data_IF_648179504476
#
_entry.id   IF_648179504476
#
_cell.length_a   1.000
_cell.length_b   1.000
_cell.length_c   1.000
_cell.angle_alpha   90.00
_cell.angle_beta   90.00
_cell.angle_gamma   90.00
#
_symmetry.space_group_name_H-M   'P 1'
#
loop_
_entity.id
_entity.type
_entity.pdbx_description
1 polymer ?
#
# COMPACT_ATOMS: atom_id res chain seq x y z
N UNK A 1 -19.19 -10.87 -8.14
CA UNK A 1 -18.61 -10.28 -6.76
C UNK A 1 -19.00 -9.09 -7.51
N UNK A 2 -19.20 -8.13 -8.73
CA UNK A 2 -18.79 -6.82 -9.24
C UNK A 2 -19.49 -5.56 -8.46
N UNK A 3 -20.71 -5.93 -7.85
CA UNK A 3 -21.59 -4.86 -7.37
C UNK A 3 -21.34 -4.41 -5.97
N UNK A 4 -20.82 -5.30 -4.85
CA UNK A 4 -20.87 -5.44 -3.56
C UNK A 4 -19.96 -4.26 -3.26
N UNK A 5 -20.71 -2.44 -3.10
CA UNK A 5 -20.46 -1.54 -2.31
C UNK A 5 -19.91 -1.92 -1.20
N UNK A 6 -18.59 -1.50 -0.85
CA UNK A 6 -17.79 -1.46 0.62
C UNK A 6 -18.45 -0.56 1.45
N UNK A 7 -19.56 -1.25 2.36
CA UNK A 7 -20.09 -0.84 3.38
C UNK A 7 -19.62 -0.75 5.29
N UNK A 8 -18.06 -0.14 4.94
CA UNK A 8 -16.85 -0.24 6.12
C UNK A 8 -17.31 1.09 6.47
N UNK A 9 -16.16 1.80 7.06
CA UNK A 9 -15.88 2.95 7.43
C UNK A 9 -15.73 3.43 6.61
N UNK A 10 -15.63 5.17 6.69
CA UNK A 10 -15.46 6.29 5.18
C UNK A 10 -14.13 5.74 4.37
N UNK A 11 -14.16 5.79 3.14
CA UNK A 11 -13.21 5.18 2.37
C UNK A 11 -13.00 6.73 1.62
N UNK A 12 -11.62 7.14 1.54
CA UNK A 12 -11.87 8.39 0.66
C UNK A 12 -10.45 8.28 -0.51
N UNK A 13 -10.59 9.19 -1.63
CA UNK A 13 -8.87 9.52 -2.15
C UNK A 13 -8.30 10.72 -1.37
N UNK A 14 -7.10 10.63 -1.11
CA UNK A 14 -6.13 11.55 -0.53
C UNK A 14 -4.84 11.67 -1.52
N UNK A 15 -4.49 13.23 -1.44
CA UNK A 15 -2.82 13.16 -2.31
C UNK A 15 -2.08 13.67 -1.31
N UNK A 16 -2.44 13.33 -0.07
CA UNK A 16 -1.22 13.80 0.79
C UNK A 16 -1.28 12.17 1.56
N UNK A 17 0.04 11.99 1.45
CA UNK A 17 0.47 10.55 2.10
C UNK A 17 1.16 10.63 3.44
N UNK A 18 0.89 12.07 3.49
CA UNK A 18 1.59 12.67 4.97
C UNK A 18 3.13 12.25 4.74
N UNK A 19 3.95 13.39 5.12
CA UNK A 19 5.26 14.11 4.35
C UNK A 19 6.39 13.35 5.60
N UNK A 20 6.23 12.12 5.28
CA UNK A 20 7.09 10.73 6.46
C UNK A 20 6.93 9.62 5.38
N UNK A 21 7.53 8.68 6.15
CA UNK A 21 7.68 7.26 5.22
C UNK A 21 7.01 6.13 4.88
N UNK A 22 5.54 7.10 4.96
CA UNK A 22 4.22 6.28 4.01
C UNK A 22 4.67 6.99 2.71
N UNK A 23 4.57 8.48 2.48
CA UNK A 23 4.28 9.09 0.83
C UNK A 23 5.89 8.83 0.51
N UNK A 24 7.08 8.29 1.09
CA UNK A 24 8.61 8.19 0.87
C UNK A 24 8.40 6.37 0.36
N UNK A 25 7.66 5.28 0.71
CA UNK A 25 7.73 4.39 0.81
C UNK A 25 6.53 4.10 -0.72
N UNK A 26 5.37 4.99 -1.04
CA UNK A 26 4.66 5.11 -2.25
C UNK A 26 5.46 5.39 -3.29
N UNK A 27 6.14 7.12 -2.92
CA UNK A 27 7.10 7.99 -4.02
C UNK A 27 8.34 6.58 -4.65
N UNK A 28 8.33 5.91 -3.60
CA UNK A 28 9.55 4.75 -4.06
C UNK A 28 9.42 3.48 -4.69
N UNK A 29 7.90 2.94 -4.33
CA UNK A 29 7.42 2.43 -4.94
C UNK A 29 7.29 2.45 -6.26
N UNK A 30 6.63 3.51 -6.28
CA UNK A 30 6.07 4.16 -7.79
C UNK A 30 7.68 4.08 -8.90
N UNK A 31 8.42 4.73 -8.63
CA UNK A 31 9.51 4.73 -9.07
C UNK A 31 10.32 3.49 -9.76
N UNK A 32 10.44 2.19 -8.53
CA UNK A 32 11.02 1.25 -8.68
C UNK A 32 9.36 0.65 -9.56
N UNK A 33 8.58 0.58 -9.59
CA UNK A 33 7.64 -0.32 -10.47
C UNK A 33 7.39 0.65 -12.04
N UNK A 34 8.13 1.70 -12.51
CA UNK A 34 8.34 2.04 -13.44
C UNK A 34 9.27 1.67 -14.47
N UNK A 35 10.31 1.32 -13.37
CA UNK A 35 11.36 0.66 -14.59
C UNK A 35 10.79 -0.15 -15.38
N UNK A 36 11.89 -0.63 -16.43
CA UNK A 36 12.07 -1.38 -17.71
C UNK A 36 11.92 -2.50 -17.30
N UNK A 37 12.66 -2.84 -15.90
CA UNK A 37 12.94 -4.27 -15.56
C UNK A 37 11.64 -4.69 -14.87
N UNK A 38 10.89 -3.75 -14.50
CA UNK A 38 9.79 -4.22 -13.30
C UNK A 38 8.62 -5.21 -13.73
N UNK A 39 8.31 -5.86 -12.83
CA UNK A 39 7.19 -7.06 -13.41
C UNK A 39 6.19 -6.64 -13.05
N UNK A 40 5.65 -5.58 -12.72
CA UNK A 40 4.91 -4.84 -11.62
C UNK A 40 3.80 -4.16 -13.39
N UNK A 41 2.67 -4.80 -13.31
CA UNK A 41 1.95 -4.45 -14.25
C UNK A 41 1.17 -3.01 -14.36
N UNK A 42 0.36 -2.56 -15.48
CA UNK A 42 0.02 -1.63 -15.54
C UNK A 42 -1.45 -1.63 -15.75
N UNK A 43 -2.70 -0.76 -15.55
CA UNK A 43 -3.49 -0.35 -16.14
C UNK A 43 -4.11 -0.26 -17.72
N UNK A 44 -5.04 -0.12 -18.52
CA UNK A 44 -5.19 0.22 -19.47
C UNK A 44 -4.69 1.57 -19.99
N UNK A 45 -4.94 2.42 -18.47
CA UNK A 45 -4.36 3.84 -18.32
C UNK A 45 -2.69 3.85 -18.74
N UNK A 46 -2.27 3.03 -18.65
CA UNK A 46 -0.75 3.24 -18.36
C UNK A 46 -0.18 3.18 -17.02
N UNK A 47 -1.12 3.21 -16.06
CA UNK A 47 -0.66 3.63 -14.46
C UNK A 47 0.32 2.44 -13.97
N UNK A 48 1.02 2.29 -13.17
CA UNK A 48 1.60 1.12 -12.33
C UNK A 48 0.67 0.28 -11.53
N UNK A 49 0.29 -0.75 -11.37
CA UNK A 49 -0.59 -1.42 -10.48
C UNK A 49 0.43 -1.35 -8.91
N UNK A 50 0.45 0.15 -8.70
CA UNK A 50 0.90 0.40 -7.23
C UNK A 50 -0.16 1.05 -6.74
N UNK A 51 -1.13 0.68 -5.50
CA UNK A 51 -1.60 1.56 -4.71
C UNK A 51 -0.74 1.32 -2.91
N UNK A 52 -1.40 3.05 -1.96
CA UNK A 52 -0.97 3.03 -1.22
C UNK A 52 -2.35 3.04 -0.47
N UNK A 53 -2.70 2.17 1.01
CA UNK A 53 -3.80 2.61 0.95
C UNK A 53 -3.55 2.79 3.14
N UNK A 54 -4.31 4.41 3.32
CA UNK A 54 -3.71 4.78 5.20
C UNK A 54 -4.92 3.67 5.61
N UNK A 55 -4.82 2.99 6.28
CA UNK A 55 -5.44 2.76 7.57
C UNK A 55 -5.97 3.28 8.61
N UNK A 56 -7.16 3.36 9.45
CA UNK A 56 -7.79 4.27 10.20
C UNK A 56 -6.44 3.11 11.62
N UNK A 57 -6.41 4.15 13.23
CA UNK A 57 -5.97 3.70 14.03
C UNK A 57 -6.98 2.64 14.83
N UNK A 58 -6.82 1.68 15.16
CA UNK A 58 -7.01 1.04 15.96
C UNK A 58 -7.18 0.86 17.61
N UNK A 59 -7.55 0.52 18.57
CA UNK A 59 -7.58 0.26 20.03
C UNK A 59 -6.18 0.04 20.56
N UNK A 60 -5.81 -0.62 19.77
CA UNK A 60 -3.87 -1.05 20.63
C UNK A 60 -3.05 0.08 19.56
N UNK A 61 -3.29 0.62 18.18
CA UNK A 61 -2.63 1.81 17.71
C UNK A 61 -1.64 2.55 18.90
N UNK A 62 -2.41 2.80 19.76
CA UNK A 62 -1.61 4.04 20.58
C UNK A 62 -2.42 3.47 21.62
N UNK A 63 -1.79 3.54 22.84
CA UNK A 63 -2.11 4.06 24.24
C UNK A 63 -3.74 4.56 24.79
N UNK A 64 -4.81 4.28 24.67
CA UNK A 64 -5.91 4.79 25.21
C UNK A 64 -6.79 5.53 23.82
N UNK A 65 -6.50 4.73 22.99
CA UNK A 65 -7.40 4.61 21.28
C UNK A 65 -8.58 4.50 21.78
N UNK A 66 -10.12 5.06 21.65
CA UNK A 66 -11.65 4.63 21.78
C UNK A 66 -11.97 3.92 20.19
N UNK A 67 -10.37 4.26 19.20
CA UNK A 67 -11.29 3.58 18.14
C UNK A 67 -11.30 2.17 17.59
N UNK A 68 -11.67 1.84 16.56
CA UNK A 68 -12.12 0.53 15.95
C UNK A 68 -11.66 -0.54 17.02
N UNK A 69 -12.48 -1.71 16.90
CA UNK A 69 -11.89 -2.96 17.19
C UNK A 69 -11.14 -3.63 16.14
N UNK A 70 -9.87 -3.89 16.68
CA UNK A 70 -8.55 -4.45 16.01
C UNK A 70 -9.44 -6.11 15.24
N UNK A 71 -9.78 -6.76 15.36
CA UNK A 71 -10.95 -7.65 14.32
C UNK A 71 -11.31 -7.31 13.09
N UNK A 72 -12.59 -6.01 13.42
CA UNK A 72 -13.01 -5.31 12.74
C UNK A 72 -12.39 -4.60 11.54
N UNK A 73 -11.44 -3.81 12.17
CA UNK A 73 -10.64 -3.66 10.83
C UNK A 73 -9.68 -4.47 10.00
N UNK A 74 -9.39 -5.64 10.71
CA UNK A 74 -8.79 -6.26 10.00
C UNK A 74 -9.42 -7.01 8.39
N UNK A 75 -10.71 -7.38 9.07
CA UNK A 75 -11.53 -7.27 8.46
C UNK A 75 -12.34 -6.87 6.97
N UNK A 76 -12.48 -5.37 7.39
CA UNK A 76 -12.51 -4.63 6.39
C UNK A 76 -11.18 -4.00 5.35
N UNK A 77 -10.08 -4.18 6.28
CA UNK A 77 -8.49 -3.84 5.72
C UNK A 77 -8.75 -4.84 4.35
N UNK A 78 -9.02 -6.51 4.90
CA UNK A 78 -8.88 -7.73 3.93
C UNK A 78 -10.40 -7.34 2.93
N UNK A 79 -11.58 -6.31 3.04
CA UNK A 79 -12.18 -6.45 2.45
C UNK A 79 -12.03 -5.30 1.11
N UNK A 80 -11.54 -4.51 1.48
CA UNK A 80 -10.69 -3.45 0.59
C UNK A 80 -9.26 -4.18 -0.36
N UNK A 81 -8.41 -5.02 0.15
CA UNK A 81 -7.64 -5.73 -0.40
C UNK A 81 -8.16 -6.61 -1.58
N UNK A 82 -8.65 -7.22 -0.80
CA UNK A 82 -9.59 -8.16 -1.67
C UNK A 82 -10.19 -7.61 -3.37
N UNK A 83 -11.04 -6.50 -2.68
CA UNK A 83 -11.85 -5.74 -4.01
C UNK A 83 -10.68 -5.05 -5.00
N UNK A 84 -9.24 -4.61 -4.33
CA UNK A 84 -8.83 -3.60 -5.27
C UNK A 84 -8.31 -4.89 -6.08
N UNK A 85 -7.73 -6.08 -5.70
CA UNK A 85 -7.50 -7.11 -6.68
C UNK A 85 -8.34 -7.73 -7.43
N UNK A 86 -9.69 -7.69 -7.27
CA UNK A 86 -10.82 -8.58 -7.79
C UNK A 86 -11.19 -7.38 -8.93
N UNK A 87 -10.84 -6.21 -9.37
CA UNK A 87 -11.21 -4.92 -9.83
C UNK A 87 -9.66 -4.81 -10.48
N UNK A 88 -8.77 -5.04 -10.19
CA UNK A 88 -7.10 -4.93 -11.12
C UNK A 88 -7.48 -6.56 -11.67
N UNK A 89 -7.92 -7.62 -11.81
CA UNK A 89 -8.33 -9.12 -12.22
C UNK A 89 -7.71 -8.86 -13.45
N UNK A 90 -9.28 -8.43 -14.36
CA UNK A 90 -9.57 -8.05 -15.91
C UNK A 90 -7.66 -7.50 -16.78
N UNK A 91 -7.33 -6.39 -15.99
CA UNK A 91 -6.13 -5.92 -16.59
C UNK A 91 -5.00 -7.12 -16.06
N UNK A 92 -4.73 -7.94 -14.86
CA UNK A 92 -3.80 -8.78 -15.18
C UNK A 92 -3.98 -9.66 -15.71
N UNK A 93 -5.15 -10.42 -16.28
CA UNK A 93 -5.92 -11.45 -16.89
C UNK A 93 -5.05 -11.03 -18.42
N UNK A 94 -5.08 -9.94 -18.73
CA UNK A 94 -4.34 -9.40 -20.36
C UNK A 94 -3.01 -9.60 -20.21
N UNK A 95 -2.63 -9.46 -19.32
CA UNK A 95 -1.21 -9.39 -19.42
C UNK A 95 -0.23 -10.71 -18.95
N UNK A 96 -0.72 -11.23 -17.88
CA UNK A 96 -0.19 -12.66 -17.46
C UNK A 96 -0.82 -14.01 -18.01
N UNK A 97 -2.14 -14.45 -18.58
CA UNK A 97 -2.84 -15.20 -19.16
C UNK A 97 -2.96 -15.84 -18.19
N UNK A 98 -2.23 -17.42 -17.86
CA UNK A 98 -2.39 -18.12 -17.00
C UNK A 98 -1.72 -18.46 -15.96
N UNK A 99 -0.51 -17.20 -15.77
CA UNK A 99 0.52 -17.33 -15.02
C UNK A 99 0.12 -16.87 -13.64
N UNK A 100 0.24 -17.25 -12.25
CA UNK A 100 -0.01 -17.16 -11.17
C UNK A 100 -0.13 -15.43 -10.55
N UNK A 101 -1.20 -14.75 -9.61
CA UNK A 101 -0.57 -13.87 -9.88
C UNK A 101 0.08 -13.36 -8.33
N UNK A 102 0.73 -12.57 -8.95
CA UNK A 102 2.36 -12.33 -7.52
C UNK A 102 2.08 -10.89 -6.75
N UNK A 103 1.34 -10.89 -5.67
CA UNK A 103 1.34 -9.71 -4.89
C UNK A 103 1.92 -9.27 -4.19
N UNK A 104 2.65 -8.16 -3.85
CA UNK A 104 3.32 -7.62 -2.69
C UNK A 104 2.45 -6.69 -2.01
N UNK A 105 2.27 -7.48 -0.39
CA UNK A 105 1.89 -6.21 0.51
C UNK A 105 2.55 -5.92 1.66
N UNK A 106 2.68 -4.71 1.82
CA UNK A 106 3.56 -4.09 2.56
C UNK A 106 3.17 -3.52 3.88
N UNK A 107 3.50 -3.60 5.39
CA UNK A 107 3.09 -2.63 6.04
C UNK A 107 4.14 -1.78 7.28
N UNK A 108 3.82 -1.11 7.58
CA UNK A 108 4.78 -1.03 8.24
C UNK A 108 5.20 -1.25 10.25
N UNK A 109 5.96 -1.46 10.61
CA UNK A 109 6.34 -1.87 11.92
C UNK A 109 5.90 -0.92 13.48
N UNK A 110 6.20 -1.49 14.59
CA UNK A 110 6.08 -0.34 15.41
C UNK A 110 6.75 1.47 15.43
N UNK A 111 6.34 2.54 15.52
CA UNK A 111 7.61 3.65 15.86
C UNK A 111 6.86 4.64 16.59
N UNK A 112 7.61 5.05 17.64
CA UNK A 112 7.21 6.36 18.79
C UNK A 112 6.00 6.05 19.49
N UNK A 113 5.06 6.37 19.44
CA UNK A 113 3.78 6.59 20.05
C UNK A 113 2.58 5.48 19.46
N UNK A 114 3.49 4.46 18.95
CA UNK A 114 2.14 3.65 17.51
C UNK A 114 3.13 2.43 18.14
N UNK A 115 2.65 2.09 19.51
CA UNK A 115 2.37 0.90 19.94
C UNK A 115 2.21 -0.75 19.27
N UNK A 116 1.19 -0.55 18.54
CA UNK A 116 0.88 -2.14 17.82
C UNK A 116 0.41 -1.63 15.94
N UNK A 117 0.99 -1.33 15.34
CA UNK A 117 0.52 -0.71 13.93
C UNK A 117 -0.07 -2.03 13.26
N UNK A 118 -1.54 -0.90 12.83
CA UNK A 118 -2.57 -2.12 12.73
C UNK A 118 -2.08 -2.58 10.92
N UNK A 119 -1.17 -1.42 9.95
CA UNK A 119 -0.97 -2.18 8.66
C UNK A 119 0.59 -3.23 8.86
N UNK A 120 1.24 -3.20 9.66
CA UNK A 120 1.75 -4.51 10.02
C UNK A 120 1.62 -5.47 10.33
N UNK A 121 0.64 -5.35 11.45
CA UNK A 121 0.08 -6.29 11.96
C UNK A 121 -0.89 -6.87 10.89
N UNK A 122 -1.72 -6.20 10.39
CA UNK A 122 -2.29 -7.20 8.83
C UNK A 122 -1.60 -7.82 8.34
N UNK A 123 -0.11 -7.50 7.85
CA UNK A 123 0.60 -8.29 6.42
C UNK A 123 1.35 -9.00 7.44
N UNK A 124 1.61 -9.22 8.22
CA UNK A 124 2.28 -10.02 9.74
C UNK A 124 1.56 -11.38 9.63
N UNK A 125 -0.16 -11.03 9.81
CA UNK A 125 -0.78 -12.48 9.75
C UNK A 125 -0.92 -12.75 8.30
N UNK A 126 -0.40 -13.71 8.00
CA UNK A 126 -0.53 -14.64 6.49
C UNK A 126 -2.21 -14.56 6.55
N UNK A 127 -1.93 -13.47 5.06
CA UNK A 127 -3.38 -13.46 4.65
C UNK A 127 -4.18 -14.17 4.24
N UNK A 128 -4.92 -15.48 4.72
CA UNK A 128 -5.81 -16.69 4.08
C UNK A 128 -6.97 -16.01 3.28
N UNK A 129 -6.60 -15.57 2.00
CA UNK A 129 -7.70 -14.66 1.03
C UNK A 129 -7.86 -15.72 0.19
N UNK A 130 -7.34 -16.60 0.24
CA UNK A 130 -7.09 -18.43 -1.42
C UNK A 130 -8.98 -17.94 -1.18
N UNK A 131 -9.37 -18.41 -0.42
CA UNK A 131 -11.07 -18.23 -0.79
C UNK A 131 -11.63 -17.31 -1.56
N UNK A 132 -11.28 -16.36 -1.05
CA UNK A 132 -11.88 -14.46 -1.53
C UNK A 132 -11.28 -14.55 -3.08
N UNK A 133 -10.74 -14.89 -3.56
CA UNK A 133 -10.16 -14.22 -5.23
C UNK A 133 -10.34 -15.60 -6.01
N UNK A 134 -10.78 -15.20 -7.19
CA UNK A 134 -11.41 -15.79 -8.49
C UNK A 134 -9.93 -17.00 -8.79
N UNK A 135 -8.73 -16.75 -8.37
CA UNK A 135 -7.25 -17.62 -9.23
C UNK A 135 -6.29 -17.73 -8.32
N UNK A 136 -5.56 -18.18 -8.33
CA UNK A 136 -4.61 -18.58 -7.68
C UNK A 136 -3.10 -17.10 -7.43
N UNK A 137 -3.41 -16.61 -6.22
CA UNK A 137 -2.62 -15.82 -5.86
C UNK A 137 -1.18 -16.09 -5.08
N UNK A 138 -0.14 -15.66 -5.57
CA UNK A 138 1.12 -15.81 -4.35
C UNK A 138 0.97 -14.57 -3.73
N UNK A 139 1.39 -14.90 -2.41
CA UNK A 139 1.29 -13.53 -1.51
C UNK A 139 2.50 -13.27 -1.24
N UNK A 140 3.34 -12.37 -1.79
CA UNK A 140 4.20 -11.67 -0.61
C UNK A 140 4.09 -10.43 0.51
N UNK A 141 4.58 -10.63 1.61
CA UNK A 141 3.90 -9.85 2.94
C UNK A 141 5.41 -9.30 3.85
N UNK A 142 5.66 -8.16 3.33
CA UNK A 142 6.61 -7.33 4.02
C UNK A 142 6.10 -6.58 5.33
N UNK A 143 7.05 -6.70 6.22
CA UNK A 143 6.77 -5.36 6.99
C UNK A 143 7.82 -4.33 7.21
N UNK A 144 7.72 -3.54 6.45
CA UNK A 144 8.90 -2.52 6.43
C UNK A 144 9.18 -1.90 8.11
N UNK A 145 10.88 -1.26 8.21
CA UNK A 145 10.88 -0.34 9.03
C UNK A 145 10.42 0.91 9.30
N UNK A 146 10.26 1.27 10.26
CA UNK A 146 9.84 3.27 10.32
C UNK A 146 11.00 3.52 10.84
N UNK A 147 11.95 3.55 9.21
CA UNK A 147 13.57 4.00 9.14
C UNK A 147 13.72 4.40 8.09
N UNK A 148 14.58 5.38 7.63
CA UNK A 148 15.43 5.29 6.22
C UNK A 148 15.80 4.19 5.42
N UNK A 149 15.86 2.72 6.17
CA UNK A 149 15.91 1.57 5.78
C UNK A 149 14.82 0.81 5.28
N UNK A 150 13.27 1.29 4.98
CA UNK A 150 12.51 1.47 4.25
C UNK A 150 12.48 1.93 2.84
N UNK A 151 13.56 2.56 2.09
CA UNK A 151 13.49 3.63 1.33
C UNK A 151 14.64 3.84 1.17
N UNK A 152 16.08 3.46 1.68
CA UNK A 152 17.17 3.40 1.05
C UNK A 152 17.69 2.52 -0.16
N UNK A 153 17.38 1.69 -0.77
CA UNK A 153 17.08 0.71 -2.16
C UNK A 153 17.97 -0.41 -1.12
N UNK A 154 18.09 -0.21 0.19
CA UNK A 154 19.00 -1.70 1.03
C UNK A 154 17.86 -3.14 1.22
N UNK A 155 18.07 -3.97 1.83
CA UNK A 155 18.13 -4.95 2.25
C UNK A 155 16.21 -5.35 2.68
N UNK A 156 16.46 -3.74 3.68
CA UNK A 156 14.78 -3.80 4.12
C UNK A 156 14.00 -2.97 3.86
N UNK A 157 14.30 -2.29 2.11
CA UNK A 157 13.15 -1.53 1.44
C UNK A 157 12.95 -2.33 0.81
N UNK A 158 11.48 -0.91 0.47
CA UNK A 158 10.50 -1.29 -0.48
C UNK A 158 10.92 -2.00 -1.98
N UNK A 159 12.00 -1.13 -2.30
CA UNK A 159 12.51 -1.28 -3.65
C UNK A 159 13.04 -2.70 -3.83
N UNK A 160 13.93 -3.24 -2.54
CA UNK A 160 14.73 -4.75 -2.63
C UNK A 160 13.37 -5.53 -2.26
N UNK A 161 12.25 -5.54 -1.65
CA UNK A 161 10.98 -6.08 -1.74
C UNK A 161 10.47 -6.57 -3.33
N UNK A 162 10.18 -5.34 -3.80
CA UNK A 162 9.67 -5.63 -5.23
C UNK A 162 10.54 -6.06 -6.15
N UNK A 163 11.98 -5.82 -6.40
CA UNK A 163 12.96 -6.77 -7.04
C UNK A 163 12.85 -8.01 -6.56
N UNK A 164 12.68 -8.42 -5.20
CA UNK A 164 13.20 -9.78 -5.02
C UNK A 164 12.02 -10.98 -5.14
N UNK A 165 10.54 -10.13 -5.26
CA UNK A 165 9.73 -10.65 -4.86
C UNK A 165 9.25 -10.72 -6.66
N UNK A 166 9.71 -9.64 -7.49
CA UNK A 166 8.80 -9.76 -9.17
C UNK A 166 7.17 -9.51 -8.66
N UNK A 167 6.74 -9.01 -8.17
CA UNK A 167 5.41 -9.15 -7.83
C UNK A 167 4.98 -8.28 -9.27
N UNK A 168 3.58 -8.31 -9.43
CA UNK A 168 2.53 -7.49 -10.33
C UNK A 168 1.79 -6.76 -9.91
N UNK A 169 2.00 -6.68 -8.59
CA UNK A 169 1.31 -5.88 -7.75
C UNK A 169 1.68 -5.57 -6.93
N UNK A 170 1.66 -4.16 -6.34
CA UNK A 170 2.00 -3.51 -4.86
C UNK A 170 0.77 -3.26 -4.52
N UNK A 171 0.64 -3.38 -3.08
CA UNK A 171 -0.44 -2.50 -2.04
C UNK A 171 0.99 -2.36 -0.74
N UNK A 172 1.09 -1.10 -0.69
CA UNK A 172 1.46 -0.56 0.81
C UNK A 172 0.62 -0.16 1.51
N UNK A 173 0.35 -0.31 2.80
CA UNK A 173 -0.16 -0.06 3.97
C UNK A 173 -0.05 0.67 5.44
N UNK A 174 -0.42 2.11 5.27
CA UNK A 174 0.33 3.12 6.60
C UNK A 174 -1.07 2.47 7.47
N UNK A 175 -0.62 3.39 8.79
CA UNK A 175 -1.78 4.08 9.98
C UNK A 175 -1.53 5.46 10.45
N UNK A 176 -2.79 6.05 9.41
CA UNK A 176 -2.43 7.16 9.43
C UNK A 176 -3.72 7.66 10.84
N UNK A 177 -2.98 8.22 12.04
CA UNK A 177 -3.39 8.03 13.04
C UNK A 177 -4.36 9.48 13.56
N UNK A 178 -4.49 10.79 12.81
CA UNK A 178 -5.03 11.28 12.47
C UNK A 178 -6.50 11.27 11.70
N UNK A 179 -6.81 10.04 11.06
CA UNK A 179 -7.48 9.50 10.00
C UNK A 179 -8.85 8.51 10.69
N UNK A 180 -10.25 8.79 10.76
CA UNK A 180 -11.41 8.22 11.30
C UNK A 180 -11.53 7.29 10.15
N UNK A 181 -11.32 7.49 9.19
CA UNK A 181 -11.35 6.40 7.85
C UNK A 181 -10.34 5.81 6.72
N UNK A 182 -10.36 4.72 6.23
CA UNK A 182 -9.35 4.82 5.06
C UNK A 182 -9.45 5.67 4.31
N UNK A 183 -8.17 6.23 3.65
CA UNK A 183 -7.35 6.75 2.42
C UNK A 183 -6.96 5.81 1.58
N UNK A 184 -7.08 6.18 -0.04
CA UNK A 184 -6.21 5.70 -1.00
C UNK A 184 -5.69 6.66 -1.56
N UNK A 185 -4.07 6.87 -1.24
CA UNK A 185 -3.13 8.04 -1.67
C UNK A 185 -3.01 7.92 -3.38
N UNK A 186 -3.19 8.56 -4.31
CA UNK A 186 -3.27 9.25 -5.90
C UNK A 186 -2.54 10.11 -6.12
N UNK A 187 -1.45 10.41 -5.13
CA UNK A 187 -0.10 11.78 -5.19
C UNK A 187 0.97 11.49 -4.64
N UNK A 188 2.09 11.07 -5.00
CA UNK A 188 3.62 10.47 -4.46
C UNK A 188 4.65 12.08 -4.68
N UNK A 189 5.36 12.49 -3.75
CA UNK A 189 6.07 13.22 -3.98
C UNK A 189 7.67 12.75 -3.12
N UNK A 190 8.48 13.43 -3.84
CA UNK A 190 9.93 13.54 -2.63
C UNK A 190 10.29 13.98 -1.43
N UNK A 191 9.11 14.95 -0.85
CA UNK A 191 9.06 15.83 0.41
C UNK A 191 9.43 15.20 1.13
N UNK A 192 10.42 15.75 2.07
CA UNK A 192 10.95 15.17 3.54
C UNK A 192 12.10 14.00 3.10
N UNK A 193 12.10 13.78 1.90
CA UNK A 193 13.41 12.47 1.19
C UNK A 193 14.26 12.76 0.32
N UNK A 194 15.44 12.43 0.76
CA UNK A 194 16.29 12.70 0.09
C UNK A 194 17.11 11.62 -0.87
N UNK A 195 16.41 11.52 -1.88
CA UNK A 195 17.01 9.97 -2.75
C UNK A 195 18.52 10.17 -3.23
N UNK A 196 19.25 10.55 -2.62
CA UNK A 196 21.08 10.78 -3.09
C UNK A 196 21.51 9.82 -1.36
N UNK A 197 20.91 10.12 -0.38
CA UNK A 197 21.19 9.65 0.94
C UNK A 197 20.19 8.55 1.06
N UNK A 198 19.38 8.36 0.51
CA UNK A 198 18.01 7.41 0.99
C UNK A 198 17.71 7.90 2.42
N UNK A 199 17.38 9.46 2.78
CA UNK A 199 17.31 9.53 4.19
C UNK A 199 16.21 10.24 4.08
N UNK A 200 15.01 10.40 4.85
CA UNK A 200 14.37 11.18 5.82
C UNK A 200 14.64 12.16 6.32
N UNK A 201 14.20 13.76 5.55
CA UNK A 201 14.92 15.08 6.36
C UNK A 201 13.50 15.71 6.39
N UNK A 202 13.32 16.12 7.97
CA UNK A 202 12.24 16.87 8.23
C UNK A 202 12.85 18.27 7.07
N UNK A 203 10.85 18.40 6.75
CA UNK A 203 10.88 20.21 6.24
C UNK A 203 11.55 20.30 4.85
N UNK A 204 12.32 18.96 4.09
CA UNK A 204 12.91 19.14 2.98
C UNK A 204 11.20 19.51 2.10
N UNK A 205 11.37 20.12 1.17
CA UNK A 205 10.72 20.57 0.27
C UNK A 205 10.50 19.57 -0.89
N UNK A 206 9.06 18.87 -1.70
CA UNK A 206 9.12 18.33 -2.49
C UNK A 206 10.08 18.65 -3.90
N UNK A 207 11.01 18.09 -4.38
CA UNK A 207 11.55 18.52 -5.54
C UNK A 207 10.97 17.53 -6.97
N UNK A 208 10.23 16.76 -6.67
CA UNK A 208 9.80 15.42 -7.69
C UNK A 208 8.29 15.39 -7.23
N UNK A 209 7.45 15.59 -8.05
CA UNK A 209 5.85 15.06 -8.42
C UNK A 209 5.91 14.19 -9.18
N UNK A 210 5.56 13.06 -8.81
CA UNK A 210 5.20 12.00 -9.52
C UNK A 210 3.67 12.20 -10.75
N UNK A 211 3.73 11.59 -11.61
CA UNK A 211 2.14 11.88 -12.22
C UNK A 211 0.77 10.76 -10.66
N UNK A 212 -0.17 11.94 -10.63
CA UNK A 212 -1.17 10.77 -10.03
C UNK A 212 -1.65 9.52 -10.67
N UNK A 213 -1.23 8.37 -9.43
CA UNK A 213 -1.62 7.26 -9.88
C UNK A 213 -2.86 6.78 -9.34
N UNK A 214 -3.88 6.77 -10.19
CA UNK A 214 -5.30 6.12 -9.77
C UNK A 214 -5.66 4.57 -9.34
N UNK A 215 -4.70 4.02 -9.85
CA UNK A 215 -5.08 2.38 -9.97
C UNK A 215 -5.86 1.90 -9.16
N UNK A 216 -5.61 2.40 -7.99
CA UNK A 216 -6.34 1.52 -6.41
C UNK A 216 -7.49 2.27 -6.39
N UNK A 217 -7.58 4.05 -6.24
CA UNK A 217 -8.83 4.86 -6.71
C UNK A 217 -9.91 4.02 -7.32
N UNK A 218 -9.60 4.00 -8.65
CA UNK A 218 -10.37 3.50 -9.66
C UNK A 218 -11.12 2.24 -9.23
N UNK A 219 -10.02 1.12 -8.91
CA UNK A 219 -10.86 -0.32 -8.40
C UNK A 219 -11.63 0.05 -7.00
N UNK A 220 -11.57 0.74 -6.75
CA UNK A 220 -12.14 0.93 -4.91
C UNK A 220 -13.45 1.92 -5.40
N UNK A 221 -13.76 2.05 -6.83
CA UNK A 221 -14.70 2.75 -7.18
C UNK A 221 -14.73 4.50 -6.42
N UNK A 222 -13.35 5.18 -6.90
CA UNK A 222 -13.37 6.56 -6.42
C UNK A 222 -13.33 7.44 -7.55
N UNK A 223 -13.52 6.62 -8.30
CA UNK A 223 -12.75 7.58 -8.99
C UNK A 223 -13.55 7.01 -10.35
#
# INVERSE_FOLDING_TARGET
MRDAKFHGPPLAVSKDAGQFYCEHVYFAAQIEAALPTSSVCRNSAGEVLVGFLHVPPDRLTTAGSTSMGRRQGRRWTRALVVQALCGWDPELEIQLAEQPRRVLLTGFGNWGVVIDNPSGAFVATRVRTHKLLPRSVQWFSHVLPVSDAAVDGGPASIQQAIRACAPHVVISLGVATQRAGYSVEVSATDGGFDSHTGSHIEALPPRTTLPDNWALAKVLGLA
#
